data_IF_713813925433
#
_entry.id   IF_713813925433
#
_cell.length_a   1.000
_cell.length_b   1.000
_cell.length_c   1.000
_cell.angle_alpha   90.00
_cell.angle_beta   90.00
_cell.angle_gamma   90.00
#
_symmetry.space_group_name_H-M   'P 1'
#
loop_
_entity.id
_entity.type
_entity.pdbx_description
1 polymer ?
#
# COMPACT_ATOMS: atom_id res chain seq x y z
N UNK A 1 0.71 1.19 8.71
CA UNK A 1 2.09 0.81 9.43
C UNK A 1 2.83 1.95 9.85
N UNK A 2 3.20 2.22 10.78
CA UNK A 2 3.63 3.47 11.25
C UNK A 2 5.25 3.78 10.32
N UNK A 3 5.84 4.93 9.72
CA UNK A 3 7.14 5.07 8.91
C UNK A 3 7.97 5.01 10.06
N UNK A 4 7.36 5.50 11.34
CA UNK A 4 8.61 5.64 12.49
C UNK A 4 7.75 4.94 13.76
N UNK A 5 8.12 4.24 14.69
CA UNK A 5 7.67 3.50 15.47
C UNK A 5 7.91 4.02 16.91
N UNK A 6 9.44 4.73 16.87
CA UNK A 6 9.37 4.84 18.48
C UNK A 6 10.24 6.48 18.15
N UNK A 7 8.71 7.70 18.02
CA UNK A 7 9.52 8.74 18.26
C UNK A 7 9.13 9.29 19.58
N UNK A 8 9.47 10.22 19.81
CA UNK A 8 9.02 11.04 21.54
C UNK A 8 7.39 11.57 21.28
N UNK A 9 6.98 11.48 20.71
CA UNK A 9 5.37 11.82 20.35
C UNK A 9 4.34 10.43 20.29
N UNK A 10 4.96 9.43 20.18
CA UNK A 10 4.66 8.01 19.63
C UNK A 10 4.95 7.95 18.37
N UNK A 11 4.39 6.68 17.62
CA UNK A 11 4.11 6.33 16.26
C UNK A 11 3.72 7.32 14.87
N UNK A 12 4.62 7.42 14.31
CA UNK A 12 4.56 8.67 12.99
C UNK A 12 4.48 8.29 11.88
N UNK A 13 2.72 8.36 11.21
CA UNK A 13 2.45 7.23 10.29
C UNK A 13 2.22 8.20 8.75
N UNK A 14 2.47 10.11 8.79
CA UNK A 14 3.25 10.80 7.60
C UNK A 14 4.50 11.34 7.79
N UNK A 15 5.37 11.76 6.99
CA UNK A 15 6.32 12.35 6.50
C UNK A 15 6.21 13.34 5.22
N UNK A 16 6.27 14.60 5.09
CA UNK A 16 6.22 14.96 4.18
C UNK A 16 7.47 14.50 2.86
N UNK A 17 8.19 14.04 3.10
CA UNK A 17 8.96 13.45 1.76
C UNK A 17 8.84 11.87 1.80
N UNK A 18 7.47 11.33 2.44
CA UNK A 18 7.15 9.48 1.73
C UNK A 18 5.81 10.73 1.36
N UNK A 19 5.39 10.25 -0.31
CA UNK A 19 4.27 10.99 -1.21
C UNK A 19 3.46 9.48 -1.07
N UNK A 20 3.60 8.46 -0.40
CA UNK A 20 2.56 7.55 -0.58
C UNK A 20 1.97 7.23 1.19
N UNK A 21 0.59 6.52 1.05
CA UNK A 21 0.64 5.96 2.44
C UNK A 21 1.30 4.54 2.32
N UNK A 22 1.17 4.02 3.84
CA UNK A 22 1.92 2.65 4.23
C UNK A 22 1.10 1.77 4.78
N UNK A 23 0.58 0.89 4.64
CA UNK A 23 -0.69 0.34 5.31
C UNK A 23 -0.58 -1.50 5.21
N UNK A 24 -0.99 -1.89 6.09
CA UNK A 24 -0.73 -3.52 6.11
C UNK A 24 -2.04 -4.10 5.45
N UNK A 25 -3.34 -3.14 5.10
CA UNK A 25 -4.09 -3.29 4.53
C UNK A 25 -5.13 -2.55 4.63
N UNK A 26 -5.79 -2.28 3.18
CA UNK A 26 -6.80 -1.46 2.55
C UNK A 26 -8.44 -1.95 2.60
N UNK A 27 -9.22 -1.81 3.41
CA UNK A 27 -10.60 -1.64 3.38
C UNK A 27 -11.23 -1.18 2.17
N UNK A 28 -11.51 -0.62 0.94
CA UNK A 28 -12.30 -0.32 0.14
C UNK A 28 -13.73 -0.83 0.20
N UNK A 29 -14.39 0.46 0.26
CA UNK A 29 -15.52 0.40 0.74
C UNK A 29 -16.34 0.55 -1.19
N UNK A 30 -17.15 -1.01 -1.15
CA UNK A 30 -17.45 -0.73 -2.70
C UNK A 30 -18.67 -0.91 -2.71
N UNK A 31 -19.71 -0.09 -3.41
CA UNK A 31 -21.28 0.03 -3.62
C UNK A 31 -21.69 -1.76 -4.52
N UNK A 32 -22.43 -1.99 -3.48
CA UNK A 32 -23.08 -3.44 -3.71
C UNK A 32 -21.87 -4.89 -4.08
N UNK A 33 -20.85 -4.83 -3.53
CA UNK A 33 -20.21 -5.68 -3.18
C UNK A 33 -19.94 -6.38 -1.70
N UNK A 34 -19.79 -7.70 -1.36
CA UNK A 34 -19.02 -7.93 -0.49
C UNK A 34 -17.93 -7.30 0.26
N UNK A 35 -18.07 -7.09 1.09
CA UNK A 35 -16.38 -6.15 1.80
C UNK A 35 -15.36 -7.18 1.29
N UNK A 36 -14.70 -6.35 1.26
CA UNK A 36 -12.93 -6.97 0.22
C UNK A 36 -12.12 -6.40 0.73
N UNK A 37 -10.88 -6.99 1.43
CA UNK A 37 -9.91 -6.00 1.73
C UNK A 37 -8.21 -6.29 0.35
N UNK A 38 -7.66 -5.14 0.36
CA UNK A 38 -6.36 -5.27 -0.05
C UNK A 38 -5.76 -5.66 0.81
N UNK A 39 -4.66 -6.98 0.83
CA UNK A 39 -3.63 -6.62 1.71
C UNK A 39 -2.20 -7.68 0.73
N UNK A 40 -1.24 -8.23 1.14
CA UNK A 40 0.20 -8.42 0.60
C UNK A 40 -0.06 -9.73 1.17
N UNK A 41 0.30 -10.95 0.32
CA UNK A 41 0.43 -12.27 0.44
C UNK A 41 1.82 -12.79 0.27
N UNK A 42 2.28 -13.64 0.98
CA UNK A 42 4.06 -13.65 0.56
C UNK A 42 3.55 -15.11 0.14
N UNK A 43 4.52 -15.45 -0.70
CA UNK A 43 5.15 -16.65 -1.76
C UNK A 43 6.20 -17.22 -0.95
N UNK A 44 6.99 -18.38 -1.91
CA UNK A 44 7.95 -18.96 -1.23
C UNK A 44 9.22 -17.85 -1.30
N UNK A 45 9.07 -16.73 -2.34
CA UNK A 45 10.15 -15.93 -2.62
C UNK A 45 9.69 -14.58 -2.48
N UNK A 46 8.83 -13.55 -2.38
CA UNK A 46 8.41 -12.11 -2.40
C UNK A 46 6.97 -11.94 -1.86
N UNK A 47 6.57 -10.78 -1.57
CA UNK A 47 5.16 -10.12 -1.42
C UNK A 47 4.45 -10.17 -2.42
N UNK A 48 3.30 -10.11 -2.75
CA UNK A 48 2.74 -9.65 -3.87
C UNK A 48 0.98 -8.90 -3.54
N UNK A 49 0.47 -8.33 -3.50
CA UNK A 49 -1.16 -7.76 -3.97
C UNK A 49 -1.96 -8.90 -3.75
N UNK A 50 -2.91 -8.97 -3.07
CA UNK A 50 -4.05 -9.58 -2.75
C UNK A 50 -5.58 -9.40 -2.72
N UNK A 51 -6.04 -9.55 -3.50
CA UNK A 51 -7.52 -9.37 -2.76
C UNK A 51 -8.11 -10.57 -1.97
N UNK A 52 -8.45 -10.06 -0.59
CA UNK A 52 -8.66 -11.10 0.41
C UNK A 52 -10.12 -10.98 1.01
N UNK A 53 -11.10 -11.71 1.46
CA UNK A 53 -11.78 -11.60 1.90
C UNK A 53 -12.16 -11.44 3.63
N UNK A 54 -12.36 -10.15 4.33
CA UNK A 54 -11.90 -9.42 5.53
C UNK A 54 -12.33 -11.00 6.36
N UNK A 55 -11.18 -11.08 7.35
CA UNK A 55 -11.16 -11.46 8.56
C UNK A 55 -12.58 -11.09 9.07
N UNK A 56 -13.46 -11.81 9.48
CA UNK A 56 -14.68 -11.27 10.24
C UNK A 56 -14.54 -10.15 11.07
N UNK A 57 -14.64 -8.95 10.88
CA UNK A 57 -14.73 -8.20 12.06
C UNK A 57 -15.55 -8.89 13.40
N UNK A 58 -14.04 -8.52 14.39
CA UNK A 58 -14.95 -9.89 15.46
C UNK A 58 -14.38 -10.15 16.52
N UNK A 59 -12.66 -10.03 16.68
CA UNK A 59 -11.55 -9.80 17.20
C UNK A 59 -11.45 -8.74 17.20
N UNK A 60 -11.10 -7.78 18.20
CA UNK A 60 -10.36 -6.75 18.39
C UNK A 60 -9.19 -7.27 18.24
N UNK A 61 -8.38 -6.84 16.94
CA UNK A 61 -6.81 -7.00 16.68
C UNK A 61 -6.22 -6.11 18.19
N UNK A 62 -5.37 -7.34 18.76
CA UNK A 62 -5.03 -6.95 20.10
C UNK A 62 -3.51 -6.67 19.75
N UNK A 63 -3.38 -6.51 18.49
CA UNK A 63 -1.66 -6.18 17.99
C UNK A 63 -1.08 -4.69 18.25
N UNK A 64 -0.12 -4.78 17.56
CA UNK A 64 0.56 -3.02 17.66
C UNK A 64 -0.05 -2.41 16.50
N UNK A 65 -0.75 -3.03 15.60
CA UNK A 65 -1.40 -2.36 14.32
C UNK A 65 -2.30 -1.43 14.79
N UNK A 66 -2.58 -0.07 13.66
CA UNK A 66 -3.64 1.12 14.51
C UNK A 66 -4.69 0.91 12.72
N UNK A 67 -6.16 1.39 13.03
CA UNK A 67 -6.98 1.43 12.11
C UNK A 67 -6.65 3.10 12.22
N UNK A 68 -7.26 3.57 10.33
CA UNK A 68 -7.25 4.79 10.35
C UNK A 68 -8.15 4.77 8.78
N UNK A 69 -9.32 5.71 9.40
CA UNK A 69 -10.39 6.26 7.98
C UNK A 69 -8.98 7.06 7.21
N UNK A 70 -9.42 6.97 6.02
CA UNK A 70 -8.32 7.65 4.77
C UNK A 70 -9.53 7.99 3.66
N UNK A 71 -9.34 9.48 3.01
CA UNK A 71 -10.50 10.18 2.40
C UNK A 71 -9.56 9.30 0.86
N UNK A 72 -9.61 8.42 0.40
CA UNK A 72 -9.25 8.11 -1.04
C UNK A 72 -10.26 8.58 -2.03
N UNK A 73 -9.88 8.88 -3.45
CA UNK A 73 -11.30 8.89 -4.29
C UNK A 73 -12.04 8.00 -4.37
N UNK A 74 -13.04 8.67 -4.29
CA UNK A 74 -14.47 7.94 -4.66
C UNK A 74 -15.11 8.28 -5.67
N UNK A 75 -15.47 6.94 -6.25
CA UNK A 75 -16.27 7.37 -7.68
C UNK A 75 -16.18 5.75 -8.47
N UNK A 76 -16.79 5.48 -9.54
CA UNK A 76 -16.79 4.35 -10.32
C UNK A 76 -15.52 4.15 -10.83
N UNK A 77 -14.84 2.90 -10.65
CA UNK A 77 -13.56 2.52 -10.80
C UNK A 77 -14.05 2.67 -12.74
N UNK A 78 -13.31 3.11 -13.22
CA UNK A 78 -13.38 2.99 -14.63
C UNK A 78 -12.32 1.83 -15.57
N UNK A 79 -11.24 1.88 -14.97
CA UNK A 79 -9.88 0.73 -15.34
C UNK A 79 -9.40 0.21 -14.22
N UNK A 80 -8.77 -0.83 -14.29
CA UNK A 80 -7.70 -1.14 -13.55
C UNK A 80 -6.59 -1.88 -14.34
N UNK A 81 -5.22 -1.15 -14.06
CA UNK A 81 -3.98 -1.68 -14.81
C UNK A 81 -3.35 -2.52 -13.69
N UNK A 82 -2.93 -3.58 -14.18
CA UNK A 82 -2.61 -4.52 -13.03
C UNK A 82 -0.64 -5.31 -13.54
N UNK A 83 -0.29 -5.23 -12.73
CA UNK A 83 0.77 -5.26 -13.09
C UNK A 83 1.78 -6.71 -12.48
N UNK A 84 1.96 -7.73 -13.60
CA UNK A 84 2.39 -9.13 -12.81
C UNK A 84 4.12 -8.87 -12.49
N UNK A 85 4.81 -9.29 -11.71
CA UNK A 85 6.32 -9.32 -11.51
C UNK A 85 6.83 -10.83 -11.06
N UNK A 86 7.80 -11.06 -11.27
CA UNK A 86 8.52 -12.23 -10.34
C UNK A 86 6.93 -13.12 -9.75
N UNK A 87 5.86 -13.59 -10.91
CA UNK A 87 4.79 -14.43 -10.60
C UNK A 87 3.74 -13.59 -9.40
N UNK A 88 4.21 -12.54 -9.05
CA UNK A 88 2.94 -12.01 -8.39
C UNK A 88 2.83 -10.29 -8.53
N UNK A 89 1.49 -10.25 -8.08
CA UNK A 89 0.61 -8.62 -8.37
C UNK A 89 1.27 -8.00 -7.40
N UNK A 90 2.72 -7.18 -8.67
CA UNK A 90 3.60 -5.91 -7.86
C UNK A 90 2.63 -5.26 -7.74
N UNK A 91 1.54 -4.52 -8.48
CA UNK A 91 1.11 -3.10 -8.82
C UNK A 91 -0.32 -2.96 -9.23
N UNK A 92 -0.90 -2.39 -8.81
CA UNK A 92 -2.55 -2.26 -9.41
C UNK A 92 -2.83 -0.33 -9.61
N UNK A 93 -2.86 0.28 -10.95
CA UNK A 93 -3.59 1.56 -10.93
C UNK A 93 -4.79 1.08 -11.14
N UNK A 94 -5.73 1.92 -10.24
CA UNK A 94 -7.46 2.50 -10.84
C UNK A 94 -6.98 3.70 -10.83
N UNK A 95 -8.15 3.63 -12.09
CA UNK A 95 -8.52 5.14 -12.86
C UNK A 95 -10.33 4.89 -12.19
N UNK A 96 -10.26 6.21 -11.38
CA UNK A 96 -11.80 6.49 -10.93
C UNK A 96 -11.95 7.96 -11.15
N UNK A 97 -12.70 8.10 -12.26
CA UNK A 97 -13.05 9.35 -12.90
C UNK A 97 -11.66 9.90 -13.80
N UNK A 98 -11.55 11.00 -13.43
CA UNK A 98 -10.12 11.82 -13.64
C UNK A 98 -8.96 11.53 -13.18
N UNK A 99 -9.21 10.74 -11.91
CA UNK A 99 -8.29 10.79 -10.81
C UNK A 99 -7.77 9.01 -11.17
N UNK A 100 -6.51 9.08 -10.81
CA UNK A 100 -5.10 7.76 -10.68
C UNK A 100 -4.98 7.04 -9.32
N UNK A 101 -5.22 6.13 -9.18
CA UNK A 101 -4.14 5.82 -7.83
C UNK A 101 -3.50 4.77 -8.16
N UNK A 102 -2.29 4.63 -7.32
CA UNK A 102 -1.27 2.81 -7.54
C UNK A 102 -1.53 2.52 -6.09
N UNK A 103 -1.69 1.29 -6.22
CA UNK A 103 -1.22 0.44 -5.22
C UNK A 103 0.11 -0.61 -6.05
N UNK A 104 0.85 -1.16 -4.64
CA UNK A 104 2.18 -1.51 -4.71
C UNK A 104 2.43 -2.10 -3.52
N UNK A 105 2.40 -3.45 -3.96
CA UNK A 105 3.31 -4.51 -2.64
C UNK A 105 4.81 -3.36 -2.56
N UNK A 106 4.93 -3.16 -1.75
CA UNK A 106 6.10 -2.35 -1.24
C UNK A 106 6.72 -2.05 0.67
N UNK A 107 7.53 -1.61 0.73
CA UNK A 107 7.79 -1.42 2.43
C UNK A 107 8.44 -0.22 2.60
N UNK A 108 8.52 0.56 3.53
CA UNK A 108 9.26 2.10 3.87
C UNK A 108 10.51 1.69 5.15
N UNK A 109 11.17 1.67 4.43
CA UNK A 109 11.95 1.64 6.20
C UNK A 109 13.05 2.74 5.80
N UNK A 110 13.13 3.41 7.55
CA UNK A 110 13.67 4.56 7.70
C UNK A 110 15.27 4.03 8.14
N UNK A 111 15.84 4.72 7.90
CA UNK A 111 17.41 4.70 7.79
C UNK A 111 17.99 5.30 9.12
N UNK A 112 19.06 5.07 9.83
CA UNK A 112 19.55 5.77 10.93
C UNK A 112 19.69 7.58 10.41
N UNK A 113 20.12 7.49 9.51
CA UNK A 113 20.21 8.96 9.17
C UNK A 113 18.87 9.85 9.01
N UNK A 114 17.96 9.51 9.07
CA UNK A 114 16.61 9.66 8.60
C UNK A 114 16.16 10.19 7.34
N UNK A 115 16.53 8.95 6.58
CA UNK A 115 16.58 8.91 4.79
C UNK A 115 15.71 7.33 4.68
N UNK A 116 14.97 7.48 3.62
CA UNK A 116 13.71 6.01 3.81
C UNK A 116 14.97 5.10 2.36
N UNK A 117 14.30 3.64 2.45
CA UNK A 117 14.75 2.52 1.85
C UNK A 117 13.22 2.37 1.60
N UNK A 118 13.88 2.30 -0.12
CA UNK A 118 11.93 1.65 -0.83
C UNK A 118 11.95 0.39 -1.15
N UNK A 119 11.59 -0.73 -0.59
CA UNK A 119 11.49 -2.23 -0.91
C UNK A 119 10.31 -2.25 -1.55
N UNK A 120 10.35 -3.18 -2.86
CA UNK A 120 9.29 -3.82 -3.63
C UNK A 120 9.39 -5.19 -2.95
N UNK A 121 8.23 -5.27 -2.98
CA UNK A 121 7.46 -6.98 -3.02
C UNK A 121 8.35 -7.20 -1.64
N UNK A 122 7.60 -6.18 -0.71
CA UNK A 122 7.63 -6.37 0.74
C UNK A 122 6.29 -6.49 1.75
N UNK A 123 6.05 -6.72 2.86
CA UNK A 123 5.11 -7.12 3.72
C UNK A 123 3.84 -5.66 3.45
N UNK A 124 4.35 -4.19 2.60
CA UNK A 124 3.17 -3.67 2.99
C UNK A 124 2.70 -3.17 1.56
N UNK A 125 1.28 -2.32 1.43
CA UNK A 125 0.48 -1.81 1.05
C UNK A 125 1.08 -0.24 0.25
N UNK A 126 1.60 -0.17 -0.21
CA UNK A 126 2.01 1.63 -0.45
C UNK A 126 0.82 2.24 -1.21
N UNK A 127 0.04 3.05 -1.34
CA UNK A 127 -0.70 3.72 -1.65
C UNK A 127 -0.39 5.17 -1.95
N UNK A 128 -0.37 5.36 -3.48
CA UNK A 128 0.28 6.63 -3.85
C UNK A 128 -1.12 7.17 -4.83
N UNK A 129 -1.57 8.51 -4.26
CA UNK A 129 -2.38 9.41 -5.31
C UNK A 129 -2.37 9.97 -6.57
N UNK A 130 -0.99 10.02 -6.56
CA UNK A 130 -0.24 10.37 -7.49
C UNK A 130 0.24 9.21 -8.36
N UNK A 131 0.21 8.56 -8.93
CA UNK A 131 0.94 7.47 -9.48
C UNK A 131 2.45 8.11 -9.83
N UNK A 132 2.56 8.98 -10.73
CA UNK A 132 3.86 9.26 -10.94
C UNK A 132 5.08 9.40 -10.10
N UNK A 133 4.18 9.52 -8.83
CA UNK A 133 5.48 9.97 -7.55
C UNK A 133 6.13 9.02 -7.81
N UNK A 134 5.85 7.61 -7.61
CA UNK A 134 6.15 6.09 -7.62
C UNK A 134 7.15 6.01 -8.55
N UNK A 135 7.61 6.64 -9.83
CA UNK A 135 8.43 6.75 -10.55
C UNK A 135 9.55 7.39 -10.19
N UNK A 136 9.65 8.78 -9.62
CA UNK A 136 10.69 9.39 -8.84
C UNK A 136 11.72 8.49 -8.00
N UNK A 137 11.10 7.11 -7.15
CA UNK A 137 11.97 6.27 -6.45
C UNK A 137 12.52 5.58 -6.73
N UNK A 138 13.75 5.81 -5.49
CA UNK A 138 15.06 4.51 -5.97
C UNK A 138 14.51 3.13 -5.76
N UNK A 139 13.85 2.30 -6.25
CA UNK A 139 13.09 1.10 -5.98
C UNK A 139 14.31 0.32 -5.82
N UNK A 140 14.25 -0.44 -4.51
CA UNK A 140 15.15 -2.13 -4.37
C UNK A 140 13.98 -3.10 -4.45
N UNK A 141 14.20 -4.28 -5.46
CA UNK A 141 14.80 -4.10 -6.82
C UNK A 141 13.93 -2.73 -7.49
N UNK A 142 14.72 -2.23 -8.45
CA UNK A 142 14.81 -1.21 -9.87
C UNK A 142 13.07 -1.79 -10.21
N UNK A 143 12.05 -0.51 -10.28
CA UNK A 143 11.34 -0.89 -10.93
C UNK A 143 11.55 -0.40 -12.31
N UNK A 144 10.72 -2.31 -13.06
CA UNK A 144 11.26 -1.79 -14.39
C UNK A 144 10.35 -0.51 -15.42
N UNK A 145 10.82 -0.12 -16.20
CA UNK A 145 9.86 0.88 -16.89
C UNK A 145 9.32 0.34 -17.86
N UNK A 146 8.18 0.75 -18.33
CA UNK A 146 7.03 0.36 -19.15
C UNK A 146 7.53 0.77 -20.72
#
# INVERSE_FOLDING_TARGET
>A
MALREYTTNGPQFSDPNVPCLQLVQLEPTLDGADCRTIDTYQDDACFGLRLAIPHLHGQEWAGIYRESELSLPIGRIDAATVRLETGTLAEVTLSIGSVSILLMAAEINERNNGSFEWHRFDESVLVFLEPTDADQIEWIPPRLSE
#
